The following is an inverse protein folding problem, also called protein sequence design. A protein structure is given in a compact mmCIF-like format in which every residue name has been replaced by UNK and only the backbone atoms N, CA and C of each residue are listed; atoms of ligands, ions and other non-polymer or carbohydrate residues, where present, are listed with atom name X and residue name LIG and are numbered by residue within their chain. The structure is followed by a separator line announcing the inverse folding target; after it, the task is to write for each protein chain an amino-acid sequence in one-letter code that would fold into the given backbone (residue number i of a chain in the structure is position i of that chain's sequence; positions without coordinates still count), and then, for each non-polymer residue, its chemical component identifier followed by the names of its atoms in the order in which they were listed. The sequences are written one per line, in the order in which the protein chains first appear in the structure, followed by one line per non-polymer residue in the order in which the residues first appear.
data_IF_800932302858
#
_entry.id   IF_800932302858
#
_cell.length_a   1.000
_cell.length_b   1.000
_cell.length_c   1.000
_cell.angle_alpha   90.00
_cell.angle_beta   90.00
_cell.angle_gamma   90.00
#
_symmetry.space_group_name_H-M   'P 1'
#
loop_
_entity.id
_entity.type
_entity.pdbx_description
1 polymer ?
#
# COMPACT_ATOMS: atom_id res chain seq x y z
N UNK A 1 -24.67 46.17 33.43
CA UNK A 1 -24.47 45.67 34.98
C UNK A 1 -24.04 44.12 35.28
N UNK A 2 -22.60 44.07 36.07
CA UNK A 2 -21.89 43.06 36.54
C UNK A 2 -21.69 42.08 35.70
N UNK A 3 -20.47 42.06 35.25
CA UNK A 3 -19.49 40.97 35.30
C UNK A 3 -18.55 41.17 36.93
N UNK A 4 -17.97 40.11 37.26
CA UNK A 4 -16.69 39.28 37.65
C UNK A 4 -16.70 38.16 37.77
N UNK A 5 -15.71 37.22 37.45
CA UNK A 5 -13.94 37.81 37.82
C UNK A 5 -13.06 36.47 36.41
N UNK A 6 -12.58 36.45 36.31
CA UNK A 6 -10.77 36.70 36.48
C UNK A 6 -10.00 35.59 37.19
N UNK A 7 -9.23 34.89 36.61
CA UNK A 7 -8.19 33.97 37.05
C UNK A 7 -6.94 33.91 36.13
N UNK A 8 -5.79 34.34 36.81
CA UNK A 8 -5.02 34.66 36.07
C UNK A 8 -3.64 33.53 37.03
N UNK A 9 -2.89 32.72 36.33
CA UNK A 9 -1.93 31.90 36.56
C UNK A 9 -0.94 31.68 35.82
N UNK A 10 0.50 32.94 35.73
CA UNK A 10 1.51 32.73 35.31
C UNK A 10 2.49 31.35 36.27
N UNK A 11 3.19 30.39 35.48
CA UNK A 11 3.75 29.81 36.13
C UNK A 11 5.19 30.26 35.24
N UNK A 12 6.43 30.47 35.37
CA UNK A 12 7.39 30.14 35.04
C UNK A 12 7.93 29.20 35.56
N UNK A 13 9.05 27.89 34.76
CA UNK A 13 10.04 27.44 34.90
C UNK A 13 11.13 27.51 33.83
N UNK A 14 11.99 28.09 34.31
CA UNK A 14 13.38 28.08 33.43
C UNK A 14 14.46 27.23 34.38
N UNK A 15 14.37 26.35 33.39
CA UNK A 15 15.75 24.79 33.95
C UNK A 15 16.76 25.18 32.95
N UNK A 16 18.10 24.99 33.82
CA UNK A 16 19.31 25.40 33.98
C UNK A 16 19.55 24.25 32.45
N UNK A 17 20.76 24.68 31.57
CA UNK A 17 21.31 24.09 30.11
C UNK A 17 22.62 23.79 31.58
N UNK A 18 22.68 22.13 31.90
CA UNK A 18 23.93 21.69 31.66
C UNK A 18 24.58 21.31 30.85
N UNK A 19 25.84 21.51 30.87
CA UNK A 19 26.81 20.94 29.48
C UNK A 19 27.12 19.42 29.93
N UNK A 20 27.27 19.22 28.81
CA UNK A 20 27.29 17.60 28.11
C UNK A 20 29.11 17.69 28.02
N UNK A 21 29.18 16.51 28.57
CA UNK A 21 30.97 16.72 28.06
C UNK A 21 30.84 15.73 27.35
N UNK A 22 32.14 15.94 26.19
CA UNK A 22 32.89 15.48 24.88
C UNK A 22 33.32 14.32 25.10
N UNK A 23 32.46 13.18 24.71
CA UNK A 23 33.19 11.85 24.56
C UNK A 23 33.83 11.49 23.13
N UNK A 24 35.14 10.81 23.32
CA UNK A 24 36.07 10.40 22.34
C UNK A 24 35.67 9.57 21.38
N UNK A 25 36.23 9.62 20.01
CA UNK A 25 36.04 8.95 18.89
C UNK A 25 37.18 7.70 18.93
N UNK A 26 36.82 6.37 19.15
CA UNK A 26 37.68 5.47 18.81
C UNK A 26 37.33 4.15 18.98
N UNK A 27 37.32 3.40 17.88
CA UNK A 27 37.27 1.63 18.12
C UNK A 27 36.02 0.95 18.69
N UNK A 28 35.58 0.31 17.96
CA UNK A 28 35.80 -1.41 18.02
C UNK A 28 34.33 -1.90 17.29
N UNK A 29 34.27 -2.18 15.92
CA UNK A 29 33.66 -2.96 15.05
C UNK A 29 34.22 -3.91 14.79
N UNK A 30 34.39 -4.86 15.79
CA UNK A 30 34.78 -6.51 15.66
C UNK A 30 34.43 -7.35 16.23
N UNK A 31 33.05 -7.56 16.96
CA UNK A 31 32.46 -9.13 17.38
C UNK A 31 30.89 -9.49 17.33
N UNK A 32 30.84 -9.19 16.16
CA UNK A 32 29.44 -9.76 16.02
C UNK A 32 29.85 -11.18 14.91
N UNK A 33 30.70 -11.49 14.23
CA UNK A 33 30.46 -12.84 13.65
C UNK A 33 30.46 -13.90 14.66
N UNK A 34 30.85 -14.45 15.96
CA UNK A 34 31.09 -15.77 16.31
C UNK A 34 29.80 -16.12 17.15
N UNK A 35 28.97 -15.50 17.64
CA UNK A 35 27.60 -16.07 18.37
C UNK A 35 26.58 -17.23 17.58
N UNK A 36 27.02 -16.63 16.11
CA UNK A 36 25.28 -17.27 15.65
C UNK A 36 25.27 -18.11 15.00
N UNK A 37 25.92 -19.22 15.38
CA UNK A 37 26.73 -20.77 15.05
C UNK A 37 25.82 -21.84 15.47
N UNK A 38 25.06 -21.43 16.83
CA UNK A 38 24.12 -22.56 17.44
C UNK A 38 22.98 -22.17 17.22
N UNK A 39 22.47 -21.92 16.78
CA UNK A 39 20.97 -21.62 16.23
C UNK A 39 20.29 -23.17 15.42
N UNK A 40 19.18 -23.55 16.39
CA UNK A 40 18.58 -24.92 15.90
C UNK A 40 18.04 -24.55 14.00
N UNK A 41 17.58 -25.90 13.94
CA UNK A 41 17.95 -26.17 12.04
C UNK A 41 17.34 -25.59 11.32
N UNK A 42 15.46 -24.58 11.21
CA UNK A 42 15.32 -24.38 10.21
C UNK A 42 15.90 -23.22 9.53
N UNK A 43 15.86 -22.32 9.97
CA UNK A 43 16.85 -20.55 9.64
C UNK A 43 17.90 -21.21 8.47
N UNK A 44 18.59 -22.49 9.26
CA UNK A 44 19.88 -22.35 8.46
C UNK A 44 20.30 -22.91 7.17
N UNK A 45 18.53 -23.25 6.26
CA UNK A 45 18.48 -23.99 5.29
C UNK A 45 18.05 -22.84 4.38
N UNK A 46 17.56 -21.63 4.64
CA UNK A 46 17.15 -20.76 4.09
C UNK A 46 18.70 -19.87 4.07
N UNK A 47 19.30 -19.46 5.11
CA UNK A 47 20.80 -18.78 4.92
C UNK A 47 21.71 -19.75 4.01
N UNK A 48 21.59 -20.84 3.76
CA UNK A 48 22.55 -21.94 2.53
C UNK A 48 22.27 -21.68 1.46
N UNK A 49 21.25 -21.45 1.06
CA UNK A 49 20.07 -21.31 -0.26
C UNK A 49 20.27 -19.78 -0.39
N UNK A 50 20.18 -18.83 0.24
CA UNK A 50 20.81 -17.54 0.22
C UNK A 50 22.08 -17.03 0.09
N UNK A 51 22.66 -17.28 0.71
CA UNK A 51 24.34 -17.09 0.82
C UNK A 51 25.08 -17.58 0.00
N UNK A 52 24.59 -18.82 -0.38
CA UNK A 52 25.04 -19.09 -1.84
C UNK A 52 24.91 -18.32 -3.20
N UNK A 53 25.20 -16.81 -2.39
CA UNK A 53 25.70 -15.92 -3.93
C UNK A 53 26.99 -16.43 -5.04
N UNK A 54 26.40 -16.64 -5.92
CA UNK A 54 27.46 -16.94 -7.11
C UNK A 54 28.57 -15.72 -6.88
N UNK A 55 29.47 -16.10 -6.73
CA UNK A 55 31.03 -15.10 -6.80
C UNK A 55 30.98 -14.22 -8.12
N UNK A 56 30.30 -13.35 -7.80
CA UNK A 56 30.75 -12.10 -8.53
C UNK A 56 31.97 -12.08 -8.71
N UNK A 57 32.73 -12.48 -10.25
CA UNK A 57 34.01 -12.03 -10.44
C UNK A 57 33.90 -10.71 -10.89
N UNK A 58 34.97 -9.39 -10.48
CA UNK A 58 34.76 -8.34 -10.57
C UNK A 58 34.97 -7.83 -12.13
N UNK A 59 33.83 -7.74 -12.59
CA UNK A 59 34.40 -6.89 -14.28
C UNK A 59 33.21 -5.93 -14.24
N UNK A 60 33.85 -4.84 -15.43
CA UNK A 60 33.44 -3.14 -15.45
C UNK A 60 31.67 -3.45 -15.71
N UNK A 61 31.24 -2.59 -15.07
CA UNK A 61 30.04 -2.31 -14.15
C UNK A 61 29.21 -1.43 -15.38
N UNK A 62 29.08 -1.87 -17.06
CA UNK A 62 28.78 -1.03 -17.73
C UNK A 62 27.56 -1.60 -18.24
N UNK A 63 25.81 -1.45 -17.69
CA UNK A 63 24.99 -1.80 -18.70
C UNK A 63 23.53 -2.42 -18.37
N UNK A 64 23.54 -3.23 -16.90
CA UNK A 64 22.45 -4.07 -16.56
C UNK A 64 21.51 -3.75 -15.49
N UNK A 65 22.00 -2.72 -14.35
CA UNK A 65 21.24 -2.65 -13.29
C UNK A 65 20.52 -1.79 -13.38
N UNK A 66 19.11 -1.25 -14.08
CA UNK A 66 18.24 -0.42 -13.86
C UNK A 66 17.55 -1.04 -12.82
N UNK A 67 17.34 -0.36 -11.53
CA UNK A 67 16.27 -0.61 -10.25
C UNK A 67 14.70 -0.32 -11.56
N UNK A 68 13.93 -1.35 -11.29
CA UNK A 68 12.61 -0.65 -11.45
C UNK A 68 11.93 -0.70 -10.11
N UNK A 69 11.28 0.13 -9.64
CA UNK A 69 10.12 0.86 -8.96
C UNK A 69 8.51 0.80 -9.55
N UNK A 70 7.73 0.68 -8.68
CA UNK A 70 6.39 0.71 -8.72
C UNK A 70 5.96 1.37 -7.56
N UNK A 71 4.25 2.12 -7.89
CA UNK A 71 3.93 2.67 -6.47
C UNK A 71 3.87 1.54 -5.38
N UNK A 72 3.54 0.15 -5.77
CA UNK A 72 3.42 -0.66 -4.95
C UNK A 72 4.83 -1.69 -4.45
N UNK A 73 5.89 -1.20 -5.41
CA UNK A 73 6.86 -1.57 -4.57
C UNK A 73 7.52 -0.18 -3.53
N UNK A 74 7.33 0.71 -3.79
CA UNK A 74 7.76 1.98 -2.60
C UNK A 74 7.03 1.79 -1.84
N UNK A 75 5.66 2.19 -1.84
CA UNK A 75 5.02 1.98 -0.59
C UNK A 75 5.20 0.94 0.39
N UNK A 76 5.09 -0.54 -0.28
CA UNK A 76 5.60 -1.37 0.63
C UNK A 76 7.02 -1.49 1.28
N UNK A 77 8.11 -0.78 0.80
CA UNK A 77 9.34 -0.02 1.26
C UNK A 77 8.69 0.99 2.40
N UNK A 78 7.83 1.85 1.91
CA UNK A 78 7.36 3.23 3.13
C UNK A 78 6.96 2.88 4.55
N UNK A 79 5.96 1.45 4.22
CA UNK A 79 5.44 0.58 5.08
C UNK A 79 6.43 -0.13 5.61
N UNK A 80 7.22 -0.62 5.80
CA UNK A 80 8.42 -1.89 6.04
C UNK A 80 9.25 -2.19 5.13
N UNK A 81 10.10 -1.37 5.18
CA UNK A 81 11.80 -1.93 3.92
C UNK A 81 12.12 -3.07 4.37
N UNK A 82 12.37 -4.09 5.44
CA UNK A 82 11.95 -5.28 5.35
C UNK A 82 10.68 -6.58 5.01
N UNK A 83 9.67 -5.45 4.56
CA UNK A 83 8.63 -6.41 3.53
C UNK A 83 8.94 -6.37 1.81
N UNK A 84 9.46 -5.26 1.79
CA UNK A 84 10.13 -5.02 0.37
C UNK A 84 11.63 -5.98 0.38
N UNK A 85 12.24 -5.96 1.09
CA UNK A 85 13.50 -7.09 0.87
C UNK A 85 13.11 -8.36 0.48
N UNK A 86 12.00 -8.95 1.14
CA UNK A 86 11.39 -10.28 1.15
C UNK A 86 11.25 -11.10 -0.10
N UNK A 87 10.25 -10.34 -1.28
CA UNK A 87 10.21 -10.22 -2.10
C UNK A 87 10.74 -9.93 -3.40
N UNK A 88 11.54 -8.98 -3.00
CA UNK A 88 12.23 -8.43 -4.12
C UNK A 88 14.24 -8.46 -3.89
N UNK A 89 14.52 -9.04 -2.81
CA UNK A 89 15.93 -8.92 -2.67
C UNK A 89 16.39 -10.44 -2.09
N UNK A 90 15.25 -11.68 -1.55
CA UNK A 90 14.95 -12.85 -1.34
C UNK A 90 14.27 -13.57 -1.95
N UNK A 91 13.92 -13.05 -2.84
CA UNK A 91 12.50 -13.47 -3.93
C UNK A 91 11.83 -14.90 -3.00
N UNK A 92 11.39 -14.12 -2.25
CA UNK A 92 10.63 -15.22 -1.47
C UNK A 92 9.19 -14.79 -2.19
N UNK A 93 8.39 -15.80 -2.94
CA UNK A 93 6.83 -15.99 -2.79
C UNK A 93 6.28 -15.42 -2.42
N UNK A 94 5.35 -14.06 -2.62
CA UNK A 94 4.15 -13.60 -2.06
C UNK A 94 3.27 -14.32 -1.66
N UNK A 95 2.26 -14.44 -0.99
CA UNK A 95 1.16 -14.71 -0.88
C UNK A 95 -0.55 -13.83 -1.04
N UNK A 96 -1.26 -14.53 -0.91
CA UNK A 96 -2.40 -13.78 -1.35
C UNK A 96 -3.49 -14.10 -0.61
N UNK A 97 -4.52 -13.73 -0.21
CA UNK A 97 -5.73 -13.63 0.49
C UNK A 97 -7.25 -13.49 -0.60
N UNK A 98 -8.43 -14.12 -0.12
CA UNK A 98 -9.67 -14.09 -1.23
C UNK A 98 -9.82 -12.11 -0.79
N UNK A 99 -9.86 -11.59 -0.44
CA UNK A 99 -9.74 -9.74 -1.16
C UNK A 99 -8.71 -9.64 -2.15
N UNK A 100 -7.62 -9.72 -2.13
CA UNK A 100 -6.58 -9.07 -2.89
C UNK A 100 -6.33 -9.81 -4.17
N UNK A 101 -6.74 -11.38 -3.97
CA UNK A 101 -7.01 -11.83 -5.08
C UNK A 101 -8.40 -11.61 -5.81
N UNK A 102 -9.57 -11.04 -5.38
CA UNK A 102 -10.64 -10.95 -5.73
C UNK A 102 -10.41 -9.61 -6.41
N UNK A 103 -9.66 -8.63 -5.97
CA UNK A 103 -9.69 -7.60 -6.45
C UNK A 103 -8.72 -7.22 -8.01
N UNK A 104 -7.97 -8.58 -7.57
CA UNK A 104 -7.02 -8.57 -8.84
C UNK A 104 -7.72 -9.39 -10.29
N UNK A 105 -8.88 -10.23 -9.90
CA UNK A 105 -9.51 -10.33 -10.89
C UNK A 105 -10.67 -9.97 -11.32
N UNK A 106 -11.11 -8.92 -10.15
CA UNK A 106 -11.81 -8.25 -10.87
C UNK A 106 -11.34 -6.72 -11.83
N UNK A 107 -9.98 -6.38 -11.39
CA UNK A 107 -9.34 -5.91 -12.35
C UNK A 107 -9.09 -6.12 -14.05
N UNK A 108 -8.54 -7.47 -13.73
CA UNK A 108 -8.58 -8.16 -15.05
C UNK A 108 -9.87 -8.62 -15.98
N UNK A 109 -10.98 -8.61 -15.19
CA UNK A 109 -12.54 -9.02 -15.82
C UNK A 109 -12.72 -7.77 -16.82
N UNK A 110 -12.66 -6.80 -15.79
CA UNK A 110 -12.94 -5.16 -16.03
C UNK A 110 -12.51 -5.07 -17.01
N UNK A 111 -10.97 -5.00 -17.39
CA UNK A 111 -10.14 -5.00 -18.49
C UNK A 111 -10.97 -6.19 -19.66
N UNK A 112 -10.89 -7.20 -19.57
CA UNK A 112 -11.46 -8.00 -20.71
C UNK A 112 -12.55 -7.80 -20.95
N UNK A 113 -13.46 -6.97 -20.34
CA UNK A 113 -14.66 -6.33 -21.27
C UNK A 113 -14.65 -5.39 -22.26
N UNK A 114 -13.21 -4.96 -21.94
CA UNK A 114 -12.77 -3.70 -23.35
C UNK A 114 -12.03 -4.26 -24.04
N UNK A 115 -12.22 -5.44 -24.18
CA UNK A 115 -11.04 -5.61 -24.93
C UNK A 115 -11.82 -6.46 -26.49
N UNK A 116 -12.84 -5.63 -27.18
CA UNK A 116 -13.71 -5.71 -27.99
C UNK A 116 -14.21 -4.19 -28.54
N UNK A 117 -13.98 -3.85 -29.97
CA UNK A 117 -14.00 -2.57 -30.54
C UNK A 117 -15.91 -2.70 -31.11
N UNK A 118 -16.39 -3.67 -30.41
CA UNK A 118 -18.04 -3.82 -31.37
C UNK A 118 -18.35 -3.45 -30.27
N UNK A 119 -18.61 -3.67 -29.05
CA UNK A 119 -19.82 -3.24 -27.87
C UNK A 119 -18.92 -2.29 -26.82
N UNK A 120 -19.93 -1.60 -26.09
CA UNK A 120 -18.67 -0.65 -25.05
C UNK A 120 -18.00 -1.78 -23.91
N UNK A 121 -19.32 -3.07 -23.84
CA UNK A 121 -18.87 -4.24 -22.89
C UNK A 121 -18.44 -5.14 -23.72
N UNK A 122 -17.62 -6.15 -23.60
CA UNK A 122 -17.74 -7.19 -24.72
C UNK A 122 -19.02 -8.20 -24.45
N UNK A 123 -19.64 -8.35 -23.57
CA UNK A 123 -20.37 -9.20 -23.29
C UNK A 123 -21.61 -8.73 -23.76
N UNK A 124 -22.81 -9.42 -24.25
CA UNK A 124 -24.12 -9.46 -24.83
C UNK A 124 -25.31 -8.91 -23.92
N UNK A 125 -25.20 -9.77 -22.65
CA UNK A 125 -25.60 -8.86 -21.59
C UNK A 125 -25.33 -9.20 -20.64
N UNK A 126 -25.85 -8.15 -19.22
CA UNK A 126 -25.39 -8.87 -17.70
C UNK A 126 -25.23 -10.24 -17.56
N UNK A 127 -26.45 -11.16 -17.65
CA UNK A 127 -26.37 -12.48 -17.44
C UNK A 127 -24.79 -13.57 -17.81
N UNK A 128 -24.42 -12.90 -18.95
CA UNK A 128 -23.42 -13.63 -19.77
C UNK A 128 -22.33 -13.35 -18.99
N UNK A 129 -22.02 -11.93 -18.58
CA UNK A 129 -21.00 -11.56 -17.96
C UNK A 129 -21.26 -11.90 -16.41
N UNK A 130 -22.18 -11.77 -15.62
CA UNK A 130 -22.42 -13.12 -14.65
C UNK A 130 -21.45 -13.84 -14.50
N UNK A 131 -22.32 -15.04 -15.44
CA UNK A 131 -21.71 -16.54 -15.43
C UNK A 131 -20.23 -16.86 -15.82
N UNK A 132 -19.70 -15.92 -16.82
CA UNK A 132 -18.30 -15.66 -16.78
C UNK A 132 -17.31 -15.18 -15.63
N UNK A 133 -17.95 -14.48 -14.95
CA UNK A 133 -17.44 -14.19 -13.60
C UNK A 133 -17.27 -14.96 -12.85
N UNK A 134 -18.10 -15.68 -12.12
CA UNK A 134 -18.09 -16.88 -11.66
C UNK A 134 -17.10 -18.00 -12.01
N UNK A 135 -17.15 -18.20 -13.52
CA UNK A 135 -16.27 -19.37 -14.42
C UNK A 135 -14.47 -18.61 -14.17
N UNK A 136 -14.55 -17.47 -14.00
CA UNK A 136 -13.24 -16.27 -13.83
C UNK A 136 -12.90 -16.68 -12.51
N UNK A 137 -13.28 -16.33 -11.73
CA UNK A 137 -12.95 -16.50 -10.03
C UNK A 137 -12.79 -17.75 -9.84
N UNK A 138 -13.62 -19.03 -10.26
CA UNK A 138 -13.51 -20.15 -9.72
C UNK A 138 -11.78 -20.60 -10.27
N UNK A 139 -11.52 -19.96 -11.40
CA UNK A 139 -10.30 -20.65 -11.86
C UNK A 139 -9.22 -19.89 -11.42
N UNK A 140 -9.42 -18.47 -10.98
CA UNK A 140 -8.76 -18.13 -10.21
C UNK A 140 -8.36 -18.58 -8.70
N UNK A 141 -9.27 -19.05 -8.40
CA UNK A 141 -8.86 -20.28 -6.82
C UNK A 141 -8.12 -21.34 -7.07
N UNK A 142 -8.28 -22.04 -8.24
CA UNK A 142 -7.54 -23.34 -8.61
C UNK A 142 -6.28 -22.59 -8.63
N UNK A 143 -5.62 -21.98 -9.62
CA UNK A 143 -4.48 -21.05 -10.14
C UNK A 143 -3.64 -20.45 -9.10
N UNK A 144 -4.64 -19.89 -8.21
CA UNK A 144 -3.48 -19.27 -6.80
C UNK A 144 -4.05 -20.33 -5.65
N UNK A 145 -4.13 -21.90 -5.62
CA UNK A 145 -4.18 -22.66 -4.81
C UNK A 145 -3.13 -22.57 -3.60
N UNK A 146 -1.91 -22.61 -4.32
CA UNK A 146 -0.65 -23.09 -3.35
C UNK A 146 -0.12 -21.48 -2.56
N UNK A 147 -0.85 -20.57 -3.26
CA UNK A 147 -0.54 -19.19 -2.35
C UNK A 147 -1.47 -18.30 -1.76
N UNK A 148 -2.46 -18.89 -1.72
CA UNK A 148 -3.74 -18.76 -0.67
C UNK A 148 -3.22 -18.57 0.64
N UNK A 149 -3.43 -17.53 1.68
CA UNK A 149 -2.99 -17.64 3.35
C UNK A 149 -3.83 -18.51 3.55
N UNK A 150 -5.07 -18.41 3.33
CA UNK A 150 -6.19 -19.65 3.72
C UNK A 150 -7.42 -19.51 3.21
N UNK A 151 -7.77 -21.28 2.78
CA UNK A 151 -8.64 -21.99 2.13
C UNK A 151 -9.84 -22.16 2.25
N UNK A 152 -10.71 -21.34 2.23
CA UNK A 152 -12.37 -21.75 2.46
C UNK A 152 -13.52 -21.35 1.64
N UNK A 153 -14.02 -22.65 1.65
CA UNK A 153 -15.46 -22.61 0.49
C UNK A 153 -16.25 -21.37 0.49
N UNK A 154 -16.43 -21.12 1.63
CA UNK A 154 -17.21 -20.00 2.66
C UNK A 154 -16.64 -18.68 2.33
N UNK A 155 -15.74 -18.56 2.35
CA UNK A 155 -14.40 -17.33 1.90
C UNK A 155 -14.72 -16.86 0.42
N UNK A 156 -14.68 -18.23 0.00
CA UNK A 156 -14.09 -18.29 -1.71
C UNK A 156 -15.69 -18.16 -2.31
N UNK A 157 -16.96 -18.05 -1.97
CA UNK A 157 -18.20 -17.96 -2.04
C UNK A 157 -18.50 -16.46 -1.77
N UNK A 158 -18.06 -16.05 -0.89
CA UNK A 158 -18.40 -14.44 -0.31
C UNK A 158 -17.73 -13.84 -1.28
N UNK A 159 -16.28 -13.93 -1.16
CA UNK A 159 -16.07 -12.82 -2.28
C UNK A 159 -15.93 -13.04 -3.63
N UNK A 160 -16.57 -14.12 -4.32
CA UNK A 160 -17.08 -14.34 -5.72
C UNK A 160 -18.71 -13.32 -5.33
N UNK A 161 -19.29 -13.23 -4.65
CA UNK A 161 -20.53 -12.38 -4.60
C UNK A 161 -19.43 -10.97 -4.75
N UNK A 162 -19.18 -10.88 -3.98
CA UNK A 162 -18.48 -9.35 -3.36
C UNK A 162 -17.99 -9.44 -5.36
N UNK A 163 -16.79 -9.43 -5.85
CA UNK A 163 -16.65 -9.42 -7.26
C UNK A 163 -17.59 -9.54 -7.86
N UNK A 164 -18.98 -10.13 -7.79
CA UNK A 164 -19.72 -9.80 -8.98
C UNK A 164 -20.84 -8.41 -8.40
N UNK A 165 -20.49 -8.00 -7.25
CA UNK A 165 -21.20 -6.56 -7.39
C UNK A 165 -20.45 -5.35 -7.88
N UNK A 166 -19.32 -5.87 -7.36
CA UNK A 166 -18.30 -4.96 -8.60
C UNK A 166 -18.64 -4.93 -9.50
N UNK A 167 -18.13 -5.81 -10.60
CA UNK A 167 -18.82 -6.00 -11.85
C UNK A 167 -20.12 -5.69 -12.41
N UNK A 168 -21.16 -5.91 -11.76
CA UNK A 168 -22.64 -5.13 -11.30
C UNK A 168 -22.79 -3.85 -11.43
N UNK A 169 -22.24 -3.17 -10.97
CA UNK A 169 -22.10 -1.75 -10.39
C UNK A 169 -21.35 -1.28 -11.50
N UNK A 170 -20.08 -1.64 -11.94
CA UNK A 170 -19.23 -1.54 -13.30
C UNK A 170 -20.25 -1.54 -14.34
N UNK A 171 -20.36 -2.36 -14.64
CA UNK A 171 -21.86 -2.30 -16.21
C UNK A 171 -22.49 -1.46 -16.45
N UNK A 172 -23.62 -1.92 -15.10
CA UNK A 172 -24.93 -0.52 -14.68
C UNK A 172 -24.46 0.81 -15.37
N UNK A 173 -22.54 1.27 -15.25
CA UNK A 173 -22.62 2.66 -14.96
C UNK A 173 -21.98 2.98 -16.04
N UNK A 174 -21.55 2.45 -16.69
CA UNK A 174 -20.78 2.03 -18.11
C UNK A 174 -21.50 2.05 -19.27
N UNK A 175 -22.41 0.47 -19.39
CA UNK A 175 -23.11 0.16 -21.20
C UNK A 175 -23.29 0.77 -21.60
N UNK A 176 -23.99 2.33 -21.54
CA UNK A 176 -24.19 3.28 -22.22
C UNK A 176 -23.22 4.32 -22.21
N UNK A 177 -22.06 4.59 -21.76
CA UNK A 177 -20.50 5.38 -21.67
C UNK A 177 -19.60 5.11 -23.07
N UNK A 178 -18.85 5.90 -23.42
CA UNK A 178 -18.10 5.92 -24.22
C UNK A 178 -16.92 4.81 -23.65
N UNK A 179 -15.84 3.74 -24.29
CA UNK A 179 -15.15 3.19 -23.93
C UNK A 179 -14.02 3.86 -23.35
N UNK A 180 -13.41 3.40 -22.44
CA UNK A 180 -12.00 4.67 -22.14
C UNK A 180 -11.45 4.19 -23.25
N UNK A 181 -10.40 5.29 -23.22
CA UNK A 181 -9.44 5.48 -24.35
C UNK A 181 -8.25 4.27 -23.96
N UNK A 182 -8.10 4.27 -22.77
CA UNK A 182 -6.98 2.98 -21.95
C UNK A 182 -7.32 2.49 -20.79
N UNK A 183 -7.13 1.00 -21.00
CA UNK A 183 -7.41 0.00 -20.13
C UNK A 183 -6.14 -0.87 -19.56
N UNK A 184 -6.02 -0.53 -18.27
CA UNK A 184 -4.48 -1.39 -17.53
C UNK A 184 -3.60 -0.44 -18.27
N UNK A 185 -3.24 0.22 -18.85
CA UNK A 185 -2.44 1.41 -19.25
C UNK A 185 -1.04 0.78 -18.87
N UNK A 186 -0.03 0.34 -19.12
CA UNK A 186 1.01 0.16 -18.44
C UNK A 186 2.62 1.45 -18.72
N UNK A 187 2.42 2.29 -18.21
CA UNK A 187 4.05 3.37 -18.40
C UNK A 187 5.52 3.15 -18.32
N UNK A 188 6.18 3.24 -18.04
CA UNK A 188 7.65 3.03 -17.81
C UNK A 188 8.70 3.87 -18.18
N UNK A 189 9.04 4.50 -17.46
CA UNK A 189 9.43 5.98 -17.56
C UNK A 189 10.60 6.29 -16.74
N UNK A 190 12.14 7.21 -16.87
CA UNK A 190 13.13 7.15 -15.94
C UNK A 190 12.39 7.95 -15.12
N UNK A 191 13.35 7.77 -13.39
CA UNK A 191 12.91 8.33 -12.17
C UNK A 191 14.02 9.18 -11.56
N UNK A 192 14.89 8.12 -11.94
CA UNK A 192 16.13 8.70 -11.43
C UNK A 192 17.86 8.25 -12.10
N UNK A 193 18.83 8.68 -12.48
CA UNK A 193 19.68 7.36 -13.56
C UNK A 193 19.59 5.94 -12.46
N UNK A 194 19.51 5.47 -13.60
CA UNK A 194 19.80 3.49 -13.96
C UNK A 194 18.22 3.47 -12.77
N UNK A 195 17.12 4.32 -12.55
CA UNK A 195 15.92 3.69 -12.01
C UNK A 195 14.94 4.32 -12.58
N UNK A 196 13.98 3.02 -13.39
CA UNK A 196 12.79 3.03 -13.72
C UNK A 196 11.36 3.13 -12.88
N UNK A 197 10.82 3.94 -13.09
CA UNK A 197 9.04 3.87 -12.46
C UNK A 197 8.70 3.52 -13.75
N UNK A 198 7.29 2.05 -13.09
CA UNK A 198 6.68 1.94 -13.95
C UNK A 198 5.24 1.69 -13.08
N UNK A 199 3.97 2.07 -13.68
CA UNK A 199 2.58 2.30 -13.51
C UNK A 199 2.12 1.94 -14.28
N UNK A 200 0.61 0.92 -14.00
CA UNK A 200 -0.30 0.55 -14.66
C UNK A 200 -1.76 1.02 -13.97
N UNK A 201 -2.34 2.32 -15.20
CA UNK A 201 -3.19 2.98 -15.20
C UNK A 201 -4.87 1.64 -15.22
N UNK A 202 -5.41 2.08 -14.36
CA UNK A 202 -6.31 1.28 -14.55
C UNK A 202 -7.03 1.42 -15.86
N UNK A 203 -7.77 3.28 -15.73
CA UNK A 203 -8.31 3.59 -17.10
C UNK A 203 -8.03 4.88 -17.19
N UNK A 204 -7.97 5.59 -18.32
CA UNK A 204 -8.01 7.14 -19.05
C UNK A 204 -9.50 6.68 -19.83
N UNK A 205 -9.94 8.20 -19.41
CA UNK A 205 -11.19 8.72 -20.52
C UNK A 205 -11.57 9.80 -20.83
N UNK A 206 -11.57 9.94 -21.80
CA UNK A 206 -12.37 11.55 -22.27
C UNK A 206 -13.05 12.10 -21.22
N UNK A 207 -13.02 13.21 -20.78
CA UNK A 207 -14.05 14.27 -20.42
C UNK A 207 -14.55 14.80 -21.20
N UNK A 208 -15.57 15.27 -21.43
CA UNK A 208 -16.51 16.67 -22.22
C UNK A 208 -15.73 17.96 -21.41
N UNK A 209 -15.65 19.14 -22.41
CA UNK A 209 -15.62 20.27 -21.62
C UNK A 209 -17.09 20.86 -20.81
N UNK A 210 -18.21 20.70 -21.16
CA UNK A 210 -19.32 20.85 -20.29
C UNK A 210 -18.76 20.47 -19.04
N UNK A 211 -18.47 19.02 -18.51
CA UNK A 211 -17.91 18.34 -17.55
C UNK A 211 -16.92 18.74 -16.79
N UNK A 212 -15.56 19.00 -17.71
CA UNK A 212 -15.01 20.09 -16.47
C UNK A 212 -15.38 21.31 -16.14
N UNK A 213 -16.32 22.16 -16.92
CA UNK A 213 -16.35 23.22 -16.53
C UNK A 213 -17.06 23.07 -14.89
N UNK A 214 -17.84 21.87 -14.85
CA UNK A 214 -18.45 21.34 -13.45
C UNK A 214 -17.78 21.75 -12.65
N UNK A 215 -16.67 20.54 -12.72
CA UNK A 215 -15.70 20.20 -11.75
C UNK A 215 -14.57 21.20 -11.15
N UNK A 216 -13.97 21.98 -12.61
CA UNK A 216 -12.68 22.48 -12.58
C UNK A 216 -12.91 23.63 -13.40
N UNK A 217 -13.69 24.53 -12.41
CA UNK A 217 -14.42 25.69 -14.23
C UNK A 217 -13.02 26.63 -14.35
N UNK A 218 -12.25 26.99 -13.80
CA UNK A 218 -10.76 27.45 -13.64
C UNK A 218 -9.51 26.80 -14.80
N UNK A 219 -10.07 25.78 -14.82
CA UNK A 219 -9.45 25.24 -16.13
C UNK A 219 -10.14 25.47 -17.47
N UNK A 220 -11.16 26.49 -17.83
CA UNK A 220 -12.15 26.43 -18.99
C UNK A 220 -11.70 27.98 -18.83
N UNK A 221 -10.84 28.67 -20.20
CA UNK A 221 -10.82 29.98 -20.47
C UNK A 221 -11.16 30.34 -21.66
N UNK A 222 -11.97 31.52 -22.20
CA UNK A 222 -12.76 31.96 -23.16
C UNK A 222 -13.50 30.38 -23.98
N UNK A 223 -14.30 29.85 -23.38
CA UNK A 223 -14.82 28.06 -23.62
C UNK A 223 -13.75 27.29 -24.01
N UNK A 224 -12.69 27.43 -23.69
CA UNK A 224 -11.51 26.14 -24.22
C UNK A 224 -10.59 25.71 -23.15
N UNK A 225 -10.14 24.26 -23.30
CA UNK A 225 -9.35 24.02 -21.96
C UNK A 225 -7.94 25.10 -21.76
N UNK A 226 -7.81 25.02 -20.56
CA UNK A 226 -6.35 26.04 -20.71
C UNK A 226 -5.36 24.82 -20.92
N UNK A 227 -4.05 25.26 -22.01
CA UNK A 227 -2.95 24.84 -22.11
C UNK A 227 -2.07 24.07 -21.44
N UNK A 228 -1.46 23.15 -21.41
CA UNK A 228 -0.99 22.47 -20.70
C UNK A 228 -1.44 21.40 -19.68
N UNK A 229 -3.05 21.16 -19.90
CA UNK A 229 -3.66 19.98 -19.73
C UNK A 229 -4.73 19.24 -21.00
N UNK A 230 -4.94 17.70 -20.77
CA UNK A 230 -5.48 17.02 -21.07
C UNK A 230 -7.11 17.20 -21.34
N UNK A 231 -8.23 17.10 -21.98
CA UNK A 231 -9.48 16.70 -21.53
C UNK A 231 -10.09 14.69 -21.11
N UNK A 232 -8.98 14.73 -20.30
CA UNK A 232 -8.90 13.31 -19.95
C UNK A 232 -9.39 13.27 -18.31
N UNK A 233 -9.95 12.08 -17.82
CA UNK A 233 -9.36 11.99 -16.89
C UNK A 233 -9.21 9.97 -16.14
N UNK A 234 -7.89 10.41 -15.31
CA UNK A 234 -7.26 8.79 -14.66
C UNK A 234 -8.82 8.59 -13.91
N UNK A 235 -8.90 7.03 -13.77
CA UNK A 235 -9.42 6.28 -13.34
C UNK A 235 -8.93 5.33 -12.68
N UNK A 236 -9.51 4.96 -11.48
CA UNK A 236 -8.09 3.94 -10.49
C UNK A 236 -9.87 3.14 -9.50
N UNK A 237 -9.46 2.15 -10.36
CA UNK A 237 -11.03 1.16 -10.32
C UNK A 237 -10.52 0.42 -8.44
N UNK A 238 -11.44 0.42 -7.13
CA UNK A 238 -11.49 -0.07 -6.14
C UNK A 238 -11.97 -0.48 -5.56
N UNK A 239 -12.02 -1.71 -5.14
CA UNK A 239 -12.94 -3.16 -4.96
C UNK A 239 -13.04 -3.36 -3.24
N UNK A 240 -12.75 -2.30 -2.42
CA UNK A 240 -12.51 -2.51 -0.77
C UNK A 240 -13.60 -1.99 -0.23
N UNK A 241 -13.84 -2.32 0.58
CA UNK A 241 -15.00 -1.83 1.51
C UNK A 241 -15.10 -0.13 2.19
N UNK A 242 -13.76 0.15 2.12
CA UNK A 242 -13.74 1.31 2.94
C UNK A 242 -14.35 2.54 1.72
N UNK A 243 -14.80 3.65 2.48
CA UNK A 243 -15.19 4.48 1.47
C UNK A 243 -15.16 5.88 2.41
N UNK A 244 -14.68 6.67 1.29
CA UNK A 244 -14.63 8.15 1.53
C UNK A 244 -15.74 9.26 1.44
N UNK A 245 -16.80 8.15 1.96
CA UNK A 245 -18.17 8.87 1.75
C UNK A 245 -18.69 8.90 3.74
N UNK A 246 -18.20 9.47 4.90
CA UNK A 246 -19.00 9.54 6.12
C UNK A 246 -20.51 9.67 6.19
N UNK A 247 -21.23 10.47 5.26
CA UNK A 247 -22.54 10.34 5.21
C UNK A 247 -24.00 9.92 5.57
N UNK A 248 -23.40 8.15 5.48
CA UNK A 248 -23.90 6.93 6.09
C UNK A 248 -24.28 7.23 7.54
N UNK A 249 -23.41 7.46 8.09
CA UNK A 249 -23.21 7.54 9.13
C UNK A 249 -23.49 8.80 10.12
N UNK A 250 -23.33 9.65 9.65
CA UNK A 250 -23.27 11.36 9.77
C UNK A 250 -23.62 12.09 8.21
N UNK A 251 -24.90 12.00 8.32
CA UNK A 251 -25.93 12.93 6.68
C UNK A 251 -25.54 14.59 7.32
N UNK A 252 -24.96 14.83 8.20
CA UNK A 252 -24.94 16.66 8.82
C UNK A 252 -23.91 16.52 8.94
N UNK A 253 -22.79 16.29 8.50
CA UNK A 253 -21.14 16.21 8.59
C UNK A 253 -20.68 17.40 8.59
N UNK A 254 -20.44 18.16 8.94
CA UNK A 254 -19.64 19.53 8.12
C UNK A 254 -18.74 19.60 7.45
N UNK A 255 -18.87 20.41 6.07
CA UNK A 255 -17.70 20.32 5.31
C UNK A 255 -16.28 20.24 5.48
N UNK A 256 -15.48 20.65 6.66
CA UNK A 256 -14.43 20.85 6.78
C UNK A 256 -13.92 19.44 7.85
N UNK A 257 -15.16 18.48 8.38
CA UNK A 257 -15.33 17.16 9.33
C UNK A 257 -15.05 16.57 7.34
N UNK A 258 -15.77 16.47 6.85
CA UNK A 258 -15.61 15.86 5.41
C UNK A 258 -14.47 15.93 4.92
N UNK A 259 -14.26 17.22 4.29
CA UNK A 259 -12.23 17.27 4.27
C UNK A 259 -11.34 16.54 4.70
N UNK A 260 -11.66 16.55 6.33
CA UNK A 260 -10.51 15.85 7.16
C UNK A 260 -10.62 14.56 6.94
N UNK A 261 -11.88 14.05 7.05
CA UNK A 261 -12.26 12.52 6.58
C UNK A 261 -11.48 12.15 4.77
N UNK A 262 -11.95 12.78 4.27
CA UNK A 262 -11.20 12.75 2.60
C UNK A 262 -9.61 13.23 2.55
N UNK A 263 -9.18 13.75 3.73
CA UNK A 263 -7.71 13.89 3.39
C UNK A 263 -6.57 12.60 3.01
N UNK A 264 -6.95 11.82 3.55
CA UNK A 264 -6.00 10.55 3.16
C UNK A 264 -5.78 10.46 1.06
N UNK A 265 -7.46 10.88 0.41
CA UNK A 265 -7.60 10.63 -0.62
C UNK A 265 -6.70 11.91 -1.61
N UNK A 266 -6.99 12.91 -0.70
CA UNK A 266 -6.26 13.74 -0.88
C UNK A 266 -4.83 14.19 -1.21
N UNK A 267 -4.50 13.39 0.30
CA UNK A 267 -2.97 13.18 -0.41
C UNK A 267 -2.14 12.04 -0.77
N UNK A 268 -2.83 11.50 -1.28
CA UNK A 268 -2.52 9.60 -1.86
C UNK A 268 -1.60 9.90 -2.72
N UNK A 269 -0.08 9.00 -2.45
CA UNK A 269 0.46 8.71 -3.39
C UNK A 269 0.73 8.21 -4.73
N UNK A 270 -0.52 6.84 -4.33
CA UNK A 270 -0.61 6.75 -5.92
C UNK A 270 -1.58 7.67 -7.05
N UNK A 271 -2.15 8.69 -6.55
CA UNK A 271 -2.43 9.34 -7.46
C UNK A 271 -1.58 10.33 -8.05
N UNK A 272 -0.59 11.16 -6.90
CA UNK A 272 -0.15 11.95 -7.40
C UNK A 272 1.55 10.98 -8.59
N UNK A 273 1.59 9.71 -7.76
CA UNK A 273 2.46 9.09 -9.00
C UNK A 273 1.62 8.66 -10.21
N UNK A 274 0.38 8.58 -10.20
CA UNK A 274 -0.24 8.48 -11.64
C UNK A 274 0.11 9.62 -12.78
N UNK A 275 -0.70 10.66 -12.05
CA UNK A 275 -0.42 12.17 -12.80
C UNK A 275 0.91 12.48 -13.37
N UNK A 276 1.65 12.20 -12.17
CA UNK A 276 3.22 12.02 -13.01
C UNK A 276 3.99 11.51 -14.09
N UNK A 277 3.32 9.99 -14.43
CA UNK A 277 3.51 9.17 -15.19
C UNK A 277 2.84 9.76 -16.34
N UNK A 278 1.58 10.13 -16.19
CA UNK A 278 0.90 10.88 -17.62
C UNK A 278 1.79 12.00 -17.59
N UNK A 279 2.11 12.69 -17.03
CA UNK A 279 3.03 14.17 -16.95
C UNK A 279 4.04 13.74 -18.13
N UNK A 280 4.79 12.77 -17.55
CA UNK A 280 5.90 12.47 -18.45
C UNK A 280 6.07 11.90 -19.85
N UNK A 281 4.93 11.52 -20.13
CA UNK A 281 4.27 10.63 -21.78
C UNK A 281 3.88 11.91 -21.84
N UNK A 282 2.73 12.27 -22.24
CA UNK A 282 2.25 13.48 -22.89
C UNK A 282 2.74 14.74 -22.48
N UNK A 283 2.93 15.06 -21.59
CA UNK A 283 3.56 16.47 -21.17
C UNK A 283 2.77 17.84 -20.95
N UNK A 284 1.46 17.16 -20.48
CA UNK A 284 0.15 17.64 -19.98
C UNK A 284 -0.42 16.61 -19.28
N UNK A 285 -1.52 17.50 -18.07
CA UNK A 285 -2.41 17.43 -16.94
C UNK A 285 -3.62 16.71 -17.39
N UNK A 286 -3.46 15.43 -16.63
CA UNK A 286 -4.94 15.12 -16.91
C UNK A 286 -6.15 15.80 -15.86
N UNK A 287 -7.00 15.99 -16.24
CA UNK A 287 -8.01 17.39 -15.47
C UNK A 287 -8.58 16.46 -14.37
N UNK A 288 -8.86 15.40 -14.06
CA UNK A 288 -9.59 14.89 -13.06
C UNK A 288 -8.43 13.58 -12.79
N UNK A 289 -8.97 13.08 -11.32
CA UNK A 289 -8.51 11.75 -11.07
C UNK A 289 -9.97 11.40 -9.90
N UNK A 290 -10.28 10.32 -10.74
CA UNK A 290 -11.17 9.53 -9.99
C UNK A 290 -10.86 8.52 -9.28
N UNK A 291 -11.04 8.04 -7.40
CA UNK A 291 -10.85 6.95 -7.10
C UNK A 291 -12.44 6.00 -7.09
N UNK A 292 -12.70 5.08 -7.75
CA UNK A 292 -14.40 4.22 -8.05
C UNK A 292 -14.11 2.78 -7.18
N UNK A 293 -15.01 3.94 -6.60
CA UNK A 293 -15.27 2.16 -5.66
C UNK A 293 -16.16 1.03 -6.09
N UNK A 294 -15.74 0.12 -6.79
CA UNK A 294 -16.89 -1.06 -7.76
C UNK A 294 -17.61 -1.36 -6.93
N UNK A 295 -17.63 -1.37 -5.61
CA UNK A 295 -18.44 -2.09 -4.43
C UNK A 295 -19.61 -1.23 -3.96
N UNK A 296 -19.66 -0.17 -3.92
CA UNK A 296 -20.58 0.48 -3.72
C UNK A 296 -20.86 1.51 -4.88
N UNK A 297 -20.16 1.65 -6.28
CA UNK A 297 -20.72 2.32 -7.18
C UNK A 297 -20.38 3.85 -7.30
N UNK A 298 -19.53 4.31 -6.23
CA UNK A 298 -19.01 5.60 -6.23
C UNK A 298 -18.11 5.89 -6.10
N UNK A 299 -17.58 7.40 -6.64
CA UNK A 299 -16.29 7.73 -7.47
C UNK A 299 -15.93 9.04 -6.63
N UNK A 300 -14.79 9.32 -6.20
CA UNK A 300 -14.33 10.30 -5.55
C UNK A 300 -13.36 11.02 -5.96
N UNK A 301 -13.69 12.60 -6.48
CA UNK A 301 -12.66 13.00 -7.64
C UNK A 301 -11.73 13.75 -6.66
N UNK A 302 -10.33 13.67 -6.88
CA UNK A 302 -9.49 14.87 -6.99
C UNK A 302 -8.59 15.13 -8.04
N UNK A 303 -7.90 15.85 -7.34
CA UNK A 303 -6.62 16.33 -8.97
C UNK A 303 -5.24 16.79 -8.36
N UNK A 304 -4.53 16.80 -8.75
CA UNK A 304 -2.89 17.28 -8.82
C UNK A 304 -2.47 18.34 -9.86
N UNK A 305 -1.44 19.06 -9.40
CA UNK A 305 -0.61 20.22 -10.25
C UNK A 305 0.46 19.71 -10.18
N UNK A 306 1.55 20.67 -10.85
CA UNK A 306 3.33 20.53 -11.27
C UNK A 306 3.59 20.33 -9.64
N UNK A 307 3.48 21.05 -8.88
CA UNK A 307 4.01 21.51 -7.30
C UNK A 307 4.32 20.02 -6.65
N UNK A 308 2.52 19.47 -6.74
CA UNK A 308 3.10 17.59 -5.84
C UNK A 308 3.62 17.26 -6.42
N UNK A 309 4.43 17.48 -7.46
CA UNK A 309 6.00 15.92 -7.73
C UNK A 309 6.42 16.41 -6.95
N UNK A 310 7.32 17.09 -6.78
CA UNK A 310 8.24 17.30 -5.77
C UNK A 310 8.11 16.65 -4.11
N UNK A 311 6.53 16.71 -3.50
CA UNK A 311 7.05 15.47 -2.67
C UNK A 311 6.79 14.34 -2.73
N UNK A 312 6.83 14.02 -4.68
CA UNK A 312 6.37 12.16 -4.97
C UNK A 312 8.02 11.92 -5.44
N UNK A 313 8.33 12.84 -6.21
CA UNK A 313 10.16 12.56 -6.44
C UNK A 313 10.98 12.31 -4.62
N UNK A 314 10.43 13.18 -3.81
CA UNK A 314 11.42 13.25 -2.44
C UNK A 314 11.58 12.17 -2.38
N UNK A 315 10.40 11.33 -1.84
CA UNK A 315 9.88 10.07 -1.38
C UNK A 315 10.15 9.08 -2.07
N UNK A 316 10.29 8.88 -3.20
CA UNK A 316 11.07 8.34 -4.21
C UNK A 316 12.38 7.93 -4.19
N UNK A 317 12.99 8.97 -3.92
CA UNK A 317 14.11 9.66 -3.75
C UNK A 317 15.10 8.78 -2.70
N UNK A 318 14.31 8.89 -1.25
CA UNK A 318 14.73 8.59 0.04
C UNK A 318 14.66 6.94 0.32
N UNK A 319 13.56 6.32 -0.85
CA UNK A 319 13.23 4.61 -1.18
C UNK A 319 14.39 4.27 -2.02
N UNK A 320 14.69 5.00 -2.81
CA UNK A 320 16.24 4.62 -4.16
C UNK A 320 17.21 4.88 -3.21
N UNK A 321 17.43 5.73 -2.09
CA UNK A 321 19.23 5.25 -1.66
C UNK A 321 18.72 4.57 -0.49
N UNK A 322 18.02 4.42 0.11
CA UNK A 322 17.51 3.12 1.32
C UNK A 322 18.03 1.86 0.71
N UNK A 323 17.13 1.70 -0.57
CA UNK A 323 17.47 -0.13 -1.59
C UNK A 323 18.82 0.57 -1.61
N UNK A 324 19.68 1.06 -2.56
CA UNK A 324 21.03 1.10 -2.74
C UNK A 324 21.92 1.07 -1.34
N UNK A 325 21.31 1.57 -0.31
CA UNK A 325 22.48 1.24 0.70
C UNK A 325 22.15 -0.13 1.19
N UNK A 326 21.12 -0.81 1.00
CA UNK A 326 21.12 -2.00 1.15
C UNK A 326 20.19 -2.00 2.95
N UNK A 327 19.27 -0.72 3.00
CA UNK A 327 18.96 -0.47 4.43
C UNK A 327 17.40 -1.00 4.21
N UNK A 328 17.30 -2.49 5.23
CA UNK A 328 15.84 -2.89 5.25
C UNK A 328 15.42 -2.89 6.37
N UNK A 329 15.26 -2.11 7.70
CA UNK A 329 14.75 -2.16 9.15
C UNK A 329 13.63 -2.74 8.99
N UNK A 330 13.17 -3.35 9.94
CA UNK A 330 11.58 -3.70 10.23
C UNK A 330 11.13 -2.35 10.77
N UNK A 331 9.61 -1.88 10.29
CA UNK A 331 8.81 -0.84 10.88
C UNK A 331 7.56 -1.79 11.55
N UNK A 332 6.99 -1.77 12.45
CA UNK A 332 6.48 -2.74 12.86
C UNK A 332 4.94 -1.51 13.08
N UNK A 333 3.50 -1.93 12.48
CA UNK A 333 2.34 -1.02 12.21
C UNK A 333 1.50 -1.77 11.77
N UNK A 334 0.46 -1.26 11.94
CA UNK A 334 -0.93 -1.85 11.28
C UNK A 334 -0.84 -2.77 9.87
N UNK A 335 -0.14 -2.12 9.26
CA UNK A 335 0.09 -3.19 7.96
C UNK A 335 0.90 -4.66 8.52
N UNK A 336 1.36 -4.73 9.72
CA UNK A 336 1.98 -6.01 10.05
C UNK A 336 0.84 -7.28 10.23
N UNK A 337 -0.62 -6.99 10.12
CA UNK A 337 -1.60 -7.52 10.20
C UNK A 337 -2.12 -8.48 8.92
N UNK A 338 -1.44 -7.67 7.83
CA UNK A 338 -1.73 -8.08 6.35
C UNK A 338 -0.12 -8.27 5.66
N UNK A 339 0.95 -8.26 6.48
CA UNK A 339 2.10 -8.50 5.89
C UNK A 339 2.13 -10.36 5.43
N UNK A 340 2.45 -10.51 4.36
CA UNK A 340 2.74 -12.09 3.44
C UNK A 340 4.01 -12.63 4.42
N UNK A 341 4.78 -11.93 5.01
CA UNK A 341 5.75 -12.43 5.72
C UNK A 341 6.52 -12.43 7.09
N UNK A 342 4.92 -12.02 7.87
CA UNK A 342 5.29 -11.91 8.94
C UNK A 342 5.74 -12.84 9.54
N UNK A 343 5.96 -14.15 9.26
CA UNK A 343 6.06 -15.70 9.94
C UNK A 343 7.78 -15.75 9.59
N UNK A 344 8.32 -15.39 8.59
CA UNK A 344 9.83 -15.00 8.23
C UNK A 344 10.34 -14.09 8.96
N UNK A 345 9.42 -12.50 9.04
CA UNK A 345 10.05 -11.93 9.97
C UNK A 345 10.31 -12.17 11.20
N UNK A 346 9.29 -12.95 11.89
CA UNK A 346 9.20 -13.47 13.48
C UNK A 346 10.39 -14.26 13.55
N UNK A 347 10.33 -14.86 12.35
CA UNK A 347 11.56 -15.81 12.95
C UNK A 347 13.26 -15.29 12.71
N UNK A 348 13.55 -14.12 12.39
CA UNK A 348 14.85 -13.69 12.43
C UNK A 348 14.91 -12.89 14.20
N UNK A 349 13.43 -13.06 14.65
CA UNK A 349 13.98 -12.28 16.27
C UNK A 349 13.81 -13.48 17.19
N UNK A 350 14.73 -14.47 17.33
CA UNK A 350 14.03 -16.12 18.10
C UNK A 350 13.97 -15.33 19.25
N UNK A 351 14.41 -14.21 19.93
CA UNK A 351 14.18 -13.98 21.32
C UNK A 351 12.62 -13.14 21.60
N UNK A 352 12.35 -13.12 20.68
CA UNK A 352 10.51 -12.46 20.60
C UNK A 352 10.25 -13.32 19.70
N UNK A 353 9.29 -13.96 19.94
CA UNK A 353 8.72 -15.60 18.66
C UNK A 353 6.89 -14.15 18.47
N UNK A 354 6.76 -15.29 17.48
CA UNK A 354 5.54 -14.33 17.39
C UNK A 354 4.22 -14.98 18.32
N UNK A 355 3.58 -14.52 19.59
CA UNK A 355 2.49 -14.98 20.15
C UNK A 355 1.49 -14.36 19.92
N UNK A 356 0.68 -15.45 20.83
CA UNK A 356 -0.78 -15.22 21.02
C UNK A 356 -1.62 -14.90 22.15
N UNK A 357 -1.80 -14.17 22.09
CA UNK A 357 -2.57 -13.87 23.54
C UNK A 357 -4.22 -13.25 23.98
N UNK A 358 -4.99 -14.32 24.60
CA UNK A 358 -6.39 -13.80 24.88
C UNK A 358 -6.26 -12.65 25.83
N UNK A 359 -7.71 -11.59 25.11
CA UNK A 359 -8.05 -10.71 26.45
C UNK A 359 -8.27 -11.04 28.02
N UNK A 360 -7.81 -10.12 28.79
CA UNK A 360 -8.91 -10.47 30.27
C UNK A 360 -8.95 -9.60 30.87
N UNK A 361 -9.67 -9.84 31.68
CA UNK A 361 -10.63 -8.78 32.81
C UNK A 361 -9.78 -8.16 33.83
N UNK A 362 -8.13 -8.08 33.21
CA UNK A 362 -7.46 -7.34 34.18
C UNK A 362 -6.10 -7.34 34.03
N UNK A 363 -5.55 -6.72 34.65
CA UNK A 363 -3.83 -6.56 34.28
C UNK A 363 -3.31 -8.22 35.16
N UNK A 364 -4.36 -8.90 36.37
CA UNK A 364 -3.77 -9.71 37.58
C UNK A 364 -4.65 -10.87 37.15
N UNK A 365 -5.32 -11.30 36.39
CA UNK A 365 -5.91 -12.12 35.87
C UNK A 365 -5.19 -12.58 34.59
N UNK A 366 -3.58 -12.51 34.37
CA UNK A 366 -3.13 -13.39 33.64
C UNK A 366 -3.23 -14.41 32.65
N UNK A 367 -3.93 -13.72 31.54
CA UNK A 367 -3.97 -14.45 30.61
C UNK A 367 -2.79 -15.72 29.73
N UNK A 368 -3.67 -16.45 29.19
CA UNK A 368 -2.49 -17.88 28.89
C UNK A 368 -2.10 -17.10 27.70
N UNK A 369 -0.66 -16.99 27.46
CA UNK A 369 0.18 -16.52 26.88
C UNK A 369 0.39 -18.01 25.78
N UNK A 370 0.26 -18.16 24.28
CA UNK A 370 0.67 -19.11 23.89
C UNK A 370 1.57 -18.78 22.62
N UNK A 371 2.85 -19.35 23.03
CA UNK A 371 3.91 -18.79 22.16
C UNK A 371 3.95 -19.80 20.81
N UNK A 372 3.91 -19.09 19.73
CA UNK A 372 3.70 -19.91 18.11
C UNK A 372 5.63 -20.62 17.95
N UNK A 373 5.83 -21.32 17.53
CA UNK A 373 4.59 -22.87 17.74
C UNK A 373 4.92 -23.96 18.66
N UNK A 374 5.15 -23.20 19.78
CA UNK A 374 5.50 -24.07 21.24
C UNK A 374 4.53 -23.63 22.24
N UNK A 375 3.96 -23.96 22.94
CA UNK A 375 2.92 -23.91 24.40
C UNK A 375 4.66 -23.67 25.02
N UNK A 376 4.79 -22.82 25.87
CA UNK A 376 5.80 -22.73 26.78
C UNK A 376 5.26 -22.44 28.36
N UNK A 377 5.31 -23.54 29.29
CA UNK A 377 4.79 -23.49 30.57
C UNK A 377 5.32 -22.45 30.99
N UNK A 378 4.30 -21.24 31.59
CA UNK A 378 5.01 -20.48 32.03
C UNK A 378 4.53 -20.61 33.82
N UNK A 379 5.39 -20.93 34.61
CA UNK A 379 6.05 -21.15 35.50
C UNK A 379 6.06 -19.64 36.45
N UNK A 380 5.66 -19.33 37.09
CA UNK A 380 6.22 -17.84 37.81
C UNK A 380 7.47 -17.91 38.33
N UNK A 381 8.50 -17.69 38.20
CA UNK A 381 9.52 -17.52 38.42
C UNK A 381 9.57 -15.98 39.17
N UNK A 382 9.32 -16.08 40.84
CA UNK A 382 9.82 -15.23 41.42
C UNK A 382 10.86 -14.04 41.27
N UNK A 383 11.38 -12.83 40.75
CA UNK A 383 12.55 -12.52 40.32
C UNK A 383 13.33 -12.14 41.75
N UNK A 384 14.58 -12.69 41.85
CA UNK A 384 15.11 -12.47 42.94
C UNK A 384 16.11 -10.94 42.84
N UNK A 385 15.15 -10.21 43.10
CA UNK A 385 16.30 -8.42 43.02
C UNK A 385 17.38 -8.62 43.72
N UNK A 386 19.04 -8.47 42.48
CA UNK A 386 20.14 -8.69 43.02
C UNK A 386 20.05 -7.32 43.70
N UNK A 387 20.03 -6.82 44.98
CA UNK A 387 20.32 -5.61 45.69
C UNK A 387 22.15 -5.47 45.62
N UNK A 388 22.95 -4.42 44.89
CA UNK A 388 24.74 -4.82 45.08
C UNK A 388 24.28 -4.36 46.85
N UNK A 389 25.38 -5.50 47.04
CA UNK A 389 25.52 -5.15 48.48
C UNK A 389 26.49 -3.96 48.80
N UNK A 390 25.89 -3.47 49.97
CA UNK A 390 26.31 -2.05 50.54
C UNK A 390 28.23 -2.41 51.14
#
# INVERSE_FOLDING_TARGET
MKNPAAFLGLHHCIGNLHRVPSVPKSEKFALKCYIISQLPTPINKWRKSALSQPKRKGGEMAGKWSLRLSKSSGGSYLDCPRSYWFPHILGLPGKTDCPRLMGHTVHQFVAKMHKSNRNPLYYQNIDNARRAWFWTWKRALEENADTLIVRSNEKSSDYGRDGWFCINNYWKQNIDKPAPLYVEKRYEVPLFPRVMFVGIVDQIRMMPTESIAKIRPELIVNGRLKEGYDPVAIIDLKTGKESYDPRRFDPNISDLALAAHQFELHEDLQVTAYYWLYYQVYKKLPVAFYWYHLRDGKAFMTYRNKNDFGTFLEIMGYIVNGIKDESYPPHFGRHCKRCDFFKECGALNPDRPLMTTEPTDGIESGGEVKVWPRILPVKPRQLKLNFPKR
#
